data_IF_646194162843
#
_entry.id   IF_646194162843
#
_cell.length_a   1.000
_cell.length_b   1.000
_cell.length_c   1.000
_cell.angle_alpha   90.00
_cell.angle_beta   90.00
_cell.angle_gamma   90.00
#
_symmetry.space_group_name_H-M   'P 1'
#
loop_
_entity.id
_entity.type
_entity.pdbx_description
1 polymer ?
#
# COMPACT_ATOMS: atom_id res chain seq x y z
N UNK A 1 -17.87 1.66 -19.00
CA UNK A 1 -17.10 3.05 -18.74
C UNK A 1 -15.37 2.79 -19.73
N UNK A 2 -14.58 3.85 -20.26
CA UNK A 2 -13.69 3.65 -20.17
C UNK A 2 -12.52 4.10 -19.30
N UNK A 3 -11.33 3.75 -18.54
CA UNK A 3 -10.56 3.23 -17.47
C UNK A 3 -8.77 3.80 -18.03
N UNK A 4 -8.85 4.62 -17.37
CA UNK A 4 -7.53 5.45 -17.38
C UNK A 4 -7.03 4.58 -15.83
N UNK A 5 -5.47 3.83 -16.18
CA UNK A 5 -4.60 3.51 -14.84
C UNK A 5 -3.58 4.43 -15.35
N UNK A 6 -3.34 4.79 -13.87
CA UNK A 6 -1.71 5.64 -13.88
C UNK A 6 -0.92 5.29 -12.21
N UNK A 7 0.53 5.00 -12.85
CA UNK A 7 1.07 4.54 -12.18
C UNK A 7 1.37 2.80 -12.25
N UNK A 8 2.34 2.24 -12.79
CA UNK A 8 2.29 0.56 -13.65
C UNK A 8 3.23 0.36 -12.22
N UNK A 9 3.59 0.65 -11.09
CA UNK A 9 5.06 0.10 -10.24
C UNK A 9 3.99 -1.47 -9.80
N UNK A 10 4.66 -2.02 -9.02
CA UNK A 10 4.68 -3.29 -8.15
C UNK A 10 3.50 -3.60 -8.16
N UNK A 11 2.96 -2.99 -7.46
CA UNK A 11 1.51 -3.52 -6.95
C UNK A 11 0.61 -2.78 -8.21
N UNK A 12 0.90 -1.58 -9.05
CA UNK A 12 -0.42 -0.91 -10.03
C UNK A 12 -0.24 -1.83 -11.37
N UNK A 13 0.83 -2.14 -11.51
CA UNK A 13 0.92 -3.08 -13.13
C UNK A 13 0.05 -4.24 -12.72
N UNK A 14 0.43 -5.18 -11.91
CA UNK A 14 -0.61 -6.64 -11.17
C UNK A 14 -2.31 -6.09 -10.76
N UNK A 15 -2.35 -4.75 -10.26
CA UNK A 15 -4.01 -4.27 -10.34
C UNK A 15 -4.15 -4.09 -11.65
N UNK A 16 -3.96 -3.29 -12.59
CA UNK A 16 -4.11 -2.97 -13.93
C UNK A 16 -4.49 -4.36 -14.77
N UNK A 17 -3.27 -5.22 -14.74
CA UNK A 17 -3.44 -6.37 -15.54
C UNK A 17 -4.74 -6.49 -15.16
N UNK A 18 -5.37 -6.83 -13.69
CA UNK A 18 -6.95 -7.49 -13.48
C UNK A 18 -7.99 -6.74 -14.42
N UNK A 19 -7.59 -5.35 -14.50
CA UNK A 19 -8.60 -4.97 -15.20
C UNK A 19 -8.73 -5.24 -16.78
N UNK A 20 -7.23 -4.95 -17.01
CA UNK A 20 -7.27 -5.51 -18.71
C UNK A 20 -7.92 -6.80 -18.53
N UNK A 21 -7.65 -7.56 -17.94
CA UNK A 21 -8.45 -9.06 -18.41
C UNK A 21 -9.88 -9.20 -17.71
N UNK A 22 -10.34 -8.26 -17.05
CA UNK A 22 -11.65 -8.90 -16.87
C UNK A 22 -12.93 -7.79 -17.02
N UNK A 23 -12.57 -6.61 -17.70
CA UNK A 23 -12.89 -5.25 -18.53
C UNK A 23 -13.14 -5.27 -19.66
N UNK A 24 -14.39 -5.46 -20.29
CA UNK A 24 -15.01 -5.38 -21.87
C UNK A 24 -14.66 -4.18 -22.33
N UNK A 25 -14.45 -2.84 -21.40
CA UNK A 25 -14.06 -1.43 -22.60
C UNK A 25 -12.43 -1.20 -22.24
N UNK A 26 -11.90 -0.11 -23.29
CA UNK A 26 -10.65 0.42 -23.26
C UNK A 26 -10.19 0.55 -22.11
N UNK A 27 -8.87 0.27 -21.94
CA UNK A 27 -8.30 0.29 -20.29
C UNK A 27 -6.88 1.34 -21.09
N UNK A 28 -6.95 2.60 -20.91
CA UNK A 28 -6.09 3.48 -21.28
C UNK A 28 -4.66 3.92 -19.95
N UNK A 29 -3.66 3.39 -20.68
CA UNK A 29 -2.80 3.17 -19.48
C UNK A 29 -1.09 3.78 -19.75
N UNK A 30 -0.78 4.64 -18.35
CA UNK A 30 0.75 5.71 -18.50
C UNK A 30 1.11 5.60 -16.91
N UNK A 31 2.87 5.34 -17.37
CA UNK A 31 3.64 5.16 -16.49
C UNK A 31 5.08 5.95 -16.79
N UNK A 32 5.58 6.97 -15.70
CA UNK A 32 7.23 7.23 -16.17
C UNK A 32 8.10 6.65 -16.65
N UNK A 33 7.65 5.48 -16.35
CA UNK A 33 8.59 4.24 -17.12
C UNK A 33 7.74 3.86 -18.11
N UNK A 34 8.64 3.32 -19.49
CA UNK A 34 7.78 2.87 -20.98
C UNK A 34 8.07 1.38 -20.48
N UNK A 35 8.82 0.18 -19.90
CA UNK A 35 8.87 -1.01 -19.72
C UNK A 35 7.46 -1.76 -18.81
N UNK A 36 6.51 -1.05 -17.74
CA UNK A 36 5.68 -1.42 -17.42
C UNK A 36 4.44 -1.33 -18.22
N UNK A 37 4.35 0.14 -18.77
CA UNK A 37 3.65 0.49 -20.22
C UNK A 37 4.06 -0.91 -21.23
N UNK A 38 4.68 -0.67 -21.70
CA UNK A 38 5.46 -1.97 -23.06
C UNK A 38 4.42 -3.43 -22.53
N UNK A 39 4.80 -3.77 -21.33
CA UNK A 39 3.89 -5.32 -20.66
C UNK A 39 2.92 -5.28 -20.78
N UNK A 40 2.22 -4.12 -20.50
CA UNK A 40 0.77 -4.51 -20.16
C UNK A 40 -0.09 -3.93 -22.17
N UNK A 41 0.56 -2.90 -22.33
CA UNK A 41 0.08 -2.95 -23.86
C UNK A 41 -0.22 -4.28 -24.67
N UNK A 42 0.83 -5.05 -24.70
CA UNK A 42 1.16 -6.25 -25.34
C UNK A 42 -0.27 -7.57 -24.33
N UNK A 43 -0.87 -6.82 -23.53
CA UNK A 43 -2.04 -7.47 -22.90
C UNK A 43 -3.13 -7.03 -23.07
N UNK A 44 -3.49 -6.27 -23.73
CA UNK A 44 -4.77 -4.98 -24.31
C UNK A 44 -4.93 -4.16 -24.01
N UNK A 45 -4.07 -3.48 -22.65
CA UNK A 45 -3.68 -2.52 -22.11
C UNK A 45 -3.54 -1.08 -23.52
N UNK A 46 -3.99 0.06 -23.59
CA UNK A 46 -4.03 1.00 -24.44
C UNK A 46 -2.67 1.99 -24.10
N UNK A 47 -1.56 2.08 -24.70
CA UNK A 47 -0.62 2.90 -24.16
C UNK A 47 -0.74 4.58 -24.33
N UNK A 48 -0.53 5.38 -23.75
CA UNK A 48 -0.74 7.18 -23.60
C UNK A 48 0.72 7.42 -23.82
N UNK A 49 0.96 8.86 -23.80
CA UNK A 49 1.99 9.27 -23.94
C UNK A 49 1.92 10.40 -22.38
N UNK A 50 1.04 10.74 -21.70
CA UNK A 50 0.91 10.98 -20.60
C UNK A 50 0.03 11.19 -19.72
N UNK A 51 0.09 11.39 -18.27
CA UNK A 51 -0.99 11.57 -17.53
C UNK A 51 -2.33 11.94 -18.19
N UNK A 52 -1.89 12.98 -18.52
CA UNK A 52 -2.85 14.01 -19.14
C UNK A 52 -4.38 13.15 -20.48
N UNK A 53 -2.68 12.73 -21.43
CA UNK A 53 -4.30 11.41 -22.40
C UNK A 53 -4.40 10.48 -22.14
N UNK A 54 -3.64 9.80 -20.89
CA UNK A 54 -4.90 8.72 -20.05
C UNK A 54 -6.23 8.99 -19.80
N UNK A 55 -6.06 10.09 -19.01
CA UNK A 55 -7.34 10.82 -18.11
C UNK A 55 -8.11 11.13 -19.21
N UNK A 56 -7.93 12.10 -20.67
CA UNK A 56 -8.35 12.65 -21.63
C UNK A 56 -9.45 11.28 -22.30
N UNK A 57 -8.90 10.07 -22.33
CA UNK A 57 -9.79 9.39 -22.65
C UNK A 57 -10.78 8.71 -21.94
N UNK A 58 -10.76 8.73 -20.65
CA UNK A 58 -10.99 7.93 -19.90
C UNK A 58 -12.50 8.89 -18.84
N UNK A 59 -13.40 7.55 -18.61
CA UNK A 59 -14.44 8.12 -17.72
C UNK A 59 -14.13 7.84 -16.23
N UNK A 60 -13.02 6.87 -16.11
CA UNK A 60 -12.77 6.84 -14.61
C UNK A 60 -11.25 6.64 -14.43
N UNK A 61 -10.43 7.26 -13.46
CA UNK A 61 -9.25 7.47 -13.65
C UNK A 61 -8.77 7.03 -12.30
N UNK A 62 -7.52 5.79 -12.43
CA UNK A 62 -7.39 5.33 -11.44
C UNK A 62 -5.58 5.36 -10.84
N UNK A 63 -5.00 5.75 -9.75
CA UNK A 63 -3.58 6.26 -9.95
C UNK A 63 -3.62 5.17 -8.56
N UNK A 64 -2.18 4.62 -9.11
CA UNK A 64 -1.16 4.13 -7.70
C UNK A 64 -0.02 4.89 -7.93
N UNK A 65 0.54 5.70 -6.77
CA UNK A 65 2.02 6.49 -7.11
C UNK A 65 2.81 6.03 -6.12
N UNK A 66 3.99 6.34 -5.61
CA UNK A 66 4.47 5.57 -4.45
C UNK A 66 4.35 6.88 -2.98
N UNK A 67 4.11 8.09 -3.62
CA UNK A 67 4.34 9.46 -2.95
C UNK A 67 3.14 9.94 -2.66
N UNK A 68 3.10 11.09 -0.98
CA UNK A 68 2.01 11.89 -1.30
C UNK A 68 1.91 13.27 -2.32
N UNK A 69 3.51 13.42 -3.01
CA UNK A 69 3.44 14.34 -3.72
C UNK A 69 3.34 13.98 -4.82
N UNK A 70 4.34 13.20 -5.24
CA UNK A 70 3.69 12.37 -6.71
C UNK A 70 1.90 12.10 -7.14
N UNK A 71 1.12 11.60 -6.60
CA UNK A 71 -0.44 11.77 -6.49
C UNK A 71 -0.54 13.83 -6.66
N UNK A 72 -0.34 14.25 -5.71
CA UNK A 72 -0.53 15.43 -6.19
C UNK A 72 -0.07 16.20 -7.00
N UNK A 73 0.88 15.95 -7.52
CA UNK A 73 1.38 16.26 -8.73
C UNK A 73 0.77 15.48 -10.29
N UNK A 74 0.59 14.44 -10.30
CA UNK A 74 -0.54 13.85 -11.42
C UNK A 74 -1.70 14.18 -11.07
N UNK A 75 -2.83 14.69 -9.73
CA UNK A 75 -4.01 15.47 -10.09
C UNK A 75 -4.01 16.38 -10.48
N UNK A 76 -2.53 17.36 -10.35
CA UNK A 76 -2.84 18.79 -10.61
C UNK A 76 -2.43 18.60 -12.26
N UNK A 77 -1.84 17.81 -12.71
CA UNK A 77 -1.49 17.29 -14.18
C UNK A 77 -2.96 17.44 -14.98
N UNK A 78 -3.75 16.42 -14.33
CA UNK A 78 -4.67 15.94 -14.99
C UNK A 78 -5.85 16.62 -15.21
N UNK A 79 -5.68 17.55 -14.00
CA UNK A 79 -6.76 18.91 -13.95
C UNK A 79 -7.86 19.49 -15.15
N UNK A 80 -7.02 19.50 -16.20
CA UNK A 80 -7.47 20.30 -17.67
C UNK A 80 -8.57 18.86 -18.09
N UNK A 81 -8.60 17.57 -18.13
CA UNK A 81 -9.17 16.47 -18.23
C UNK A 81 -10.27 16.64 -17.15
N UNK A 82 -10.28 17.03 -15.92
CA UNK A 82 -11.57 16.48 -15.23
C UNK A 82 -12.68 17.50 -15.89
N UNK A 83 -14.04 17.17 -15.19
CA UNK A 83 -15.41 17.46 -15.42
C UNK A 83 -15.94 16.73 -14.93
N UNK A 84 -17.73 17.12 -15.10
CA UNK A 84 -18.45 16.19 -13.69
C UNK A 84 -18.63 15.38 -14.37
N UNK A 85 -18.51 14.21 -15.85
CA UNK A 85 -18.46 12.97 -15.68
C UNK A 85 -17.09 12.17 -15.29
N UNK A 86 -16.15 12.53 -14.90
CA UNK A 86 -14.94 12.33 -14.62
C UNK A 86 -15.13 11.83 -13.00
N UNK A 87 -14.59 10.67 -12.91
CA UNK A 87 -14.49 9.80 -11.57
C UNK A 87 -12.79 9.78 -11.58
N UNK A 88 -12.08 10.12 -9.99
CA UNK A 88 -10.76 9.87 -9.90
C UNK A 88 -10.84 8.91 -8.59
N UNK A 89 -9.76 7.69 -8.87
CA UNK A 89 -10.05 7.03 -8.01
C UNK A 89 -8.12 6.76 -7.26
N UNK A 90 -7.96 7.14 -5.85
CA UNK A 90 -6.59 7.42 -5.82
C UNK A 90 -6.32 5.72 -4.68
N UNK A 91 -5.74 4.98 -5.01
CA UNK A 91 -5.41 3.49 -4.43
C UNK A 91 -3.97 4.49 -3.94
N UNK A 92 -3.41 4.62 -3.96
CA UNK A 92 -2.03 5.16 -3.07
C UNK A 92 -2.27 4.89 -1.96
N UNK A 93 -1.62 4.90 -1.26
CA UNK A 93 -0.96 4.97 0.43
C UNK A 93 0.02 6.29 0.44
N UNK A 94 -1.17 7.36 1.05
CA UNK A 94 -0.47 9.07 1.00
C UNK A 94 -0.97 9.55 2.27
N UNK A 95 -0.55 10.85 2.35
CA UNK A 95 -0.73 11.48 3.65
C UNK A 95 -2.43 12.16 3.50
N UNK A 96 -3.36 11.58 4.42
CA UNK A 96 -4.90 12.43 4.38
C UNK A 96 -4.96 13.18 4.52
N UNK A 97 -4.43 14.52 4.76
CA UNK A 97 -4.46 15.84 4.43
C UNK A 97 -4.36 16.11 2.98
N UNK A 98 -3.39 15.53 2.22
CA UNK A 98 -2.89 15.20 0.84
C UNK A 98 -4.09 14.93 -0.20
N UNK A 99 -4.42 13.66 0.46
CA UNK A 99 -5.83 13.11 -0.46
C UNK A 99 -7.36 14.07 -0.16
N UNK A 100 -7.27 14.54 0.80
CA UNK A 100 -8.43 15.71 1.42
C UNK A 100 -8.47 16.85 0.25
N UNK A 101 -6.92 16.98 0.15
CA UNK A 101 -6.72 18.83 -0.76
C UNK A 101 -7.02 18.11 -2.19
N UNK A 102 -6.75 16.87 -2.53
CA UNK A 102 -6.95 16.42 -3.81
C UNK A 102 -8.41 16.19 -3.78
N UNK A 103 -9.14 15.38 -3.35
CA UNK A 103 -10.71 15.59 -3.23
C UNK A 103 -11.12 16.85 -3.38
N UNK A 104 -10.62 17.75 -2.64
CA UNK A 104 -11.39 19.22 -2.97
C UNK A 104 -10.60 20.02 -4.40
N UNK A 105 -9.97 19.49 -4.82
CA UNK A 105 -9.18 20.20 -5.81
C UNK A 105 -10.05 19.54 -7.15
N UNK A 106 -10.36 18.05 -7.01
CA UNK A 106 -11.29 17.48 -8.36
C UNK A 106 -12.40 18.07 -8.20
N UNK A 107 -13.32 18.22 -7.40
CA UNK A 107 -14.38 18.60 -6.73
C UNK A 107 -15.01 20.22 -7.33
N UNK A 108 -13.83 21.00 -7.04
CA UNK A 108 -13.73 22.33 -7.52
C UNK A 108 -13.45 22.13 -9.22
N UNK A 109 -13.46 21.31 -9.82
CA UNK A 109 -13.34 21.22 -11.51
C UNK A 109 -14.91 20.19 -11.72
N UNK A 110 -15.60 19.78 -10.33
CA UNK A 110 -17.41 19.10 -11.07
C UNK A 110 -16.57 17.70 -11.03
N UNK A 111 -15.17 17.11 -10.84
CA UNK A 111 -15.61 16.08 -10.94
C UNK A 111 -15.40 15.33 -9.31
N UNK A 112 -15.59 13.88 -9.67
CA UNK A 112 -15.87 13.06 -8.30
C UNK A 112 -14.75 12.67 -8.08
N UNK A 113 -14.16 12.28 -6.78
CA UNK A 113 -12.78 11.58 -5.96
C UNK A 113 -13.04 10.63 -5.13
N UNK A 114 -12.53 9.74 -4.98
CA UNK A 114 -12.83 8.14 -3.95
C UNK A 114 -11.28 7.89 -3.45
N UNK A 115 -11.05 8.56 -2.19
CA UNK A 115 -9.48 7.66 -1.80
C UNK A 115 -9.89 6.08 -1.12
N UNK A 116 -9.26 5.23 -2.42
CA UNK A 116 -9.80 3.73 -2.47
C UNK A 116 -7.79 3.11 -2.22
N UNK A 117 -7.47 3.40 -1.41
CA UNK A 117 -5.99 2.38 -0.57
C UNK A 117 -6.63 0.97 -0.49
N UNK A 118 -5.13 0.15 -0.77
CA UNK A 118 -5.24 -1.27 -0.91
C UNK A 118 -4.28 -2.02 0.37
N UNK A 119 -4.44 -2.79 0.88
CA UNK A 119 -4.45 -4.24 1.30
C UNK A 119 -3.60 -5.09 1.09
N UNK A 120 -2.94 -6.23 1.60
CA UNK A 120 -2.33 -7.10 1.20
C UNK A 120 -1.05 -7.05 0.40
N UNK A 121 -0.59 -8.35 -0.17
CA UNK A 121 0.73 -8.19 -0.78
C UNK A 121 0.47 -8.20 -2.34
N UNK A 122 1.76 -8.14 -2.68
CA UNK A 122 1.56 -8.21 -4.12
C UNK A 122 1.60 -9.83 -5.23
N UNK A 123 1.50 -10.67 -4.10
CA UNK A 123 0.80 -11.94 -5.11
C UNK A 123 -0.66 -12.00 -4.70
N UNK A 124 -1.24 -11.38 -3.92
CA UNK A 124 -2.60 -11.13 -3.67
C UNK A 124 -3.13 -10.20 -4.72
N UNK A 125 -2.40 -9.07 -5.16
CA UNK A 125 -3.02 -8.18 -6.54
C UNK A 125 -2.60 -8.98 -7.38
N UNK A 126 -1.49 -9.82 -8.40
CA UNK A 126 -1.74 -10.76 -8.98
C UNK A 126 -2.64 -11.63 -8.94
N UNK A 127 -2.96 -11.93 -8.16
CA UNK A 127 -4.60 -13.09 -8.02
C UNK A 127 -5.98 -12.15 -8.15
N UNK A 128 -5.48 -11.27 -7.91
CA UNK A 128 -6.93 -9.94 -7.79
C UNK A 128 -7.61 -9.81 -6.66
N UNK A 129 -6.84 -10.13 -5.43
CA UNK A 129 -7.34 -10.51 -4.14
C UNK A 129 -7.02 -9.24 -3.40
N UNK A 130 -6.96 -8.26 -3.28
CA UNK A 130 -6.48 -7.01 -2.62
C UNK A 130 -7.76 -6.71 -1.78
N UNK A 131 -7.17 -6.77 -0.32
CA UNK A 131 -8.32 -5.11 -0.11
C UNK A 131 -8.18 -3.92 -0.20
N UNK A 132 -9.94 -3.36 -0.42
CA UNK A 132 -9.71 -2.39 -1.10
C UNK A 132 -10.66 -1.42 0.69
N UNK A 133 -10.22 -0.06 0.34
CA UNK A 133 -10.70 0.40 1.45
C UNK A 133 -11.31 2.29 0.69
N UNK A 134 -13.01 2.64 1.21
CA UNK A 134 -13.09 3.15 0.09
C UNK A 134 -13.71 4.74 1.11
N UNK A 135 -13.12 5.53 0.69
CA UNK A 135 -13.90 6.86 1.75
C UNK A 135 -14.47 7.92 0.00
N UNK A 136 -15.47 8.42 0.12
CA UNK A 136 -15.91 9.32 -0.84
C UNK A 136 -17.59 9.34 -0.91
N UNK A 137 -17.75 10.13 -2.52
CA UNK A 137 -19.58 10.19 -2.67
C UNK A 137 -19.79 8.40 -2.14
N UNK A 138 -20.73 8.07 -1.55
CA UNK A 138 -22.12 7.24 -1.48
C UNK A 138 -21.84 6.28 -2.95
N UNK A 139 -22.57 7.07 -3.33
CA UNK A 139 -23.42 6.75 -4.94
C UNK A 139 -21.97 6.50 -5.80
N UNK A 140 -21.36 7.53 -5.87
CA UNK A 140 -20.15 7.37 -6.86
C UNK A 140 -18.91 5.74 -6.41
N UNK A 141 -18.74 5.44 -5.29
CA UNK A 141 -18.57 4.44 -4.63
C UNK A 141 -19.55 2.62 -5.48
N UNK A 142 -20.41 2.97 -5.42
CA UNK A 142 -21.62 1.65 -5.89
C UNK A 142 -21.68 1.93 -7.34
N UNK A 143 -21.57 3.03 -7.97
CA UNK A 143 -20.76 3.03 -9.47
C UNK A 143 -19.49 2.43 -9.96
N UNK A 144 -18.57 2.55 -9.55
CA UNK A 144 -17.51 2.05 -9.55
C UNK A 144 -17.24 0.57 -8.79
N UNK A 145 -17.81 -0.13 -7.62
CA UNK A 145 -17.53 -0.61 -7.09
C UNK A 145 -17.32 -2.11 -7.80
N UNK A 146 -18.01 -2.39 -8.76
CA UNK A 146 -17.70 -3.70 -10.13
C UNK A 146 -16.56 -3.43 -10.56
N UNK A 147 -15.60 -2.09 -11.06
CA UNK A 147 -14.25 -1.78 -11.17
C UNK A 147 -13.41 -2.40 -10.27
N UNK A 148 -14.18 -2.09 -9.27
CA UNK A 148 -12.62 -2.10 -7.96
C UNK A 148 -12.80 -3.77 -7.74
N UNK A 149 -13.67 -4.35 -8.06
CA UNK A 149 -13.75 -5.89 -7.75
C UNK A 149 -12.53 -6.41 -8.87
N UNK A 150 -12.58 -5.78 -9.70
CA UNK A 150 -11.79 -6.91 -10.65
C UNK A 150 -10.19 -6.99 -9.97
N UNK A 151 -9.97 -5.61 -9.24
CA UNK A 151 -8.70 -6.64 -8.46
C UNK A 151 -8.89 -7.17 -7.08
N UNK A 152 -10.30 -6.66 -6.22
CA UNK A 152 -9.69 -7.57 -5.08
C UNK A 152 -11.19 -7.43 -4.73
N UNK A 153 -11.42 -8.77 -4.06
CA UNK A 153 -12.99 -8.87 -3.56
C UNK A 153 -13.01 -8.36 -2.48
N UNK A 154 -12.35 -8.38 -1.47
CA UNK A 154 -13.05 -7.30 -0.23
C UNK A 154 -13.07 -5.70 -0.50
N UNK A 155 -14.27 -5.29 -1.00
CA UNK A 155 -13.97 -3.79 -1.21
C UNK A 155 -15.28 -2.62 -0.35
N UNK A 156 -14.54 -2.17 0.65
CA UNK A 156 -15.63 -1.89 1.59
C UNK A 156 -15.43 -0.04 2.01
N UNK A 157 -16.76 0.30 1.73
CA UNK A 157 -16.65 1.27 1.75
C UNK A 157 -17.02 1.80 3.43
N UNK A 158 -15.83 3.22 3.51
CA UNK A 158 -15.43 3.72 4.47
C UNK A 158 -16.47 4.80 5.45
N UNK A 159 -17.01 5.51 4.77
CA UNK A 159 -17.50 6.41 4.85
C UNK A 159 -17.04 8.05 3.56
N UNK A 160 -17.04 8.95 4.45
CA UNK A 160 -16.61 10.64 3.16
C UNK A 160 -15.32 10.14 2.71
N UNK A 161 -14.93 10.89 1.91
CA UNK A 161 -13.74 11.42 1.42
C UNK A 161 -12.46 11.65 2.94
N UNK A 162 -11.38 11.10 2.44
CA UNK A 162 -10.37 10.78 3.72
C UNK A 162 -10.56 9.46 4.33
N UNK A 163 -11.80 8.47 4.67
CA UNK A 163 -11.83 7.42 5.80
C UNK A 163 -11.68 6.52 4.94
N UNK A 164 -11.42 5.80 3.79
CA UNK A 164 -10.12 4.91 2.76
C UNK A 164 -8.88 4.90 3.72
N UNK A 165 -8.28 6.37 3.05
CA UNK A 165 -7.46 6.46 3.29
C UNK A 165 -6.89 6.85 5.05
N UNK A 166 -7.67 6.98 6.09
CA UNK A 166 -7.80 7.47 7.29
C UNK A 166 -7.67 5.74 8.00
N UNK A 167 -8.30 4.94 7.38
CA UNK A 167 -8.84 3.42 7.90
C UNK A 167 -7.78 2.68 7.41
N UNK A 168 -6.95 2.68 5.91
CA UNK A 168 -5.52 2.39 5.96
C UNK A 168 -4.19 2.75 6.97
N UNK A 169 -4.39 3.74 7.28
CA UNK A 169 -3.32 4.70 7.91
C UNK A 169 -3.29 4.03 9.62
N UNK A 170 -4.46 3.43 10.58
CA UNK A 170 -5.03 2.91 11.35
C UNK A 170 -4.23 1.25 10.84
N UNK A 171 -4.59 1.06 10.02
CA UNK A 171 -4.02 -0.46 9.79
C UNK A 171 -3.05 -0.59 9.79
N UNK A 172 -2.05 0.49 9.37
CA UNK A 172 -0.66 0.13 8.74
C UNK A 172 0.12 0.64 10.48
N UNK A 173 -0.49 1.54 11.50
CA UNK A 173 -0.24 1.35 12.53
C UNK A 173 -0.38 0.61 13.47
N UNK A 174 -1.16 -0.23 13.45
CA UNK A 174 -1.57 -2.13 13.88
C UNK A 174 -0.60 -3.12 13.22
N UNK A 175 -0.35 -2.78 12.26
CA UNK A 175 0.50 -3.52 11.84
C UNK A 175 2.09 -3.73 11.85
N UNK A 176 2.19 -2.10 11.90
CA UNK A 176 3.93 -1.60 13.04
C UNK A 176 4.37 -1.99 14.18
N UNK A 177 2.78 -1.77 15.47
CA UNK A 177 3.16 -2.51 16.37
C UNK A 177 2.99 -3.86 16.30
N UNK A 178 2.50 -4.94 15.58
CA UNK A 178 2.44 -6.56 15.63
C UNK A 178 3.77 -6.35 15.48
N UNK A 179 4.35 -6.21 13.99
CA UNK A 179 5.85 -6.76 13.93
C UNK A 179 6.61 -6.43 15.00
N UNK A 180 6.73 -5.08 15.61
CA UNK A 180 8.16 -4.80 16.54
C UNK A 180 7.77 -5.26 17.63
N UNK A 181 6.40 -5.89 17.92
CA UNK A 181 5.89 -6.76 19.57
C UNK A 181 6.65 -8.48 18.70
N UNK A 182 6.45 -8.84 17.60
CA UNK A 182 6.72 -9.90 17.27
C UNK A 182 8.92 -10.21 16.95
N UNK A 183 9.11 -9.05 16.63
CA UNK A 183 10.85 -8.58 16.88
C UNK A 183 10.94 -8.84 18.17
N UNK A 184 10.88 -8.75 18.61
CA UNK A 184 11.01 -8.06 20.44
C UNK A 184 10.93 -9.74 21.24
N UNK A 185 9.81 -10.15 20.92
CA UNK A 185 9.68 -11.17 21.61
C UNK A 185 10.21 -12.43 21.16
N UNK A 186 10.36 -12.41 19.62
CA UNK A 186 11.29 -13.70 18.88
C UNK A 186 12.77 -13.54 19.56
N UNK A 187 13.23 -12.27 19.69
CA UNK A 187 14.51 -11.76 20.34
C UNK A 187 14.30 -12.34 21.91
N UNK A 188 13.80 -12.65 22.34
CA UNK A 188 13.86 -13.01 24.17
C UNK A 188 13.63 -14.27 23.84
N UNK A 189 12.81 -14.91 22.73
CA UNK A 189 12.70 -16.22 23.07
C UNK A 189 14.28 -17.04 22.69
N UNK A 190 14.60 -16.62 21.16
CA UNK A 190 16.19 -16.95 20.89
C UNK A 190 17.37 -16.81 22.24
N UNK A 191 16.95 -16.05 23.00
CA UNK A 191 18.09 -15.10 23.94
C UNK A 191 17.83 -16.59 25.15
N UNK A 192 16.55 -17.26 24.79
CA UNK A 192 15.97 -18.45 26.01
C UNK A 192 16.25 -19.71 25.09
N UNK A 193 16.95 -19.57 24.14
CA UNK A 193 16.84 -20.46 23.33
C UNK A 193 16.24 -21.61 22.34
N UNK A 194 15.13 -20.61 22.72
CA UNK A 194 14.21 -21.18 21.86
C UNK A 194 14.25 -20.82 20.41
N UNK A 195 14.25 -22.04 19.48
CA UNK A 195 14.76 -21.35 18.25
C UNK A 195 12.94 -20.78 17.34
N UNK A 196 13.20 -19.97 15.85
CA UNK A 196 12.09 -19.68 15.66
C UNK A 196 11.22 -20.87 15.00
N UNK A 197 11.82 -21.94 14.77
CA UNK A 197 10.36 -22.99 14.81
C UNK A 197 9.43 -23.50 15.87
N UNK A 198 10.20 -23.79 16.88
CA UNK A 198 9.25 -23.59 18.07
C UNK A 198 8.84 -22.47 18.19
N UNK A 199 9.54 -20.89 18.28
CA UNK A 199 8.72 -20.41 18.45
C UNK A 199 7.51 -19.77 18.09
N UNK A 200 7.52 -20.21 16.52
CA UNK A 200 6.62 -20.25 15.24
C UNK A 200 5.06 -21.20 16.09
N UNK A 201 5.73 -22.94 16.22
CA UNK A 201 4.60 -23.58 16.55
C UNK A 201 3.78 -22.63 18.04
N UNK A 202 4.76 -22.58 18.78
CA UNK A 202 3.88 -22.17 19.88
C UNK A 202 2.70 -20.40 19.60
N UNK A 203 3.20 -19.80 18.72
CA UNK A 203 2.34 -18.68 18.34
C UNK A 203 1.02 -18.84 17.64
N UNK A 204 1.21 -20.48 16.85
CA UNK A 204 -0.09 -20.43 15.82
C UNK A 204 -1.39 -21.22 16.92
N UNK A 205 -1.02 -21.23 18.28
CA UNK A 205 -2.32 -21.57 19.21
C UNK A 205 -2.46 -20.63 20.47
N UNK A 206 -1.74 -19.80 20.52
CA UNK A 206 -1.76 -18.85 21.51
C UNK A 206 -2.46 -17.04 20.83
N UNK A 207 -2.87 -16.63 21.96
CA UNK A 207 -3.45 -15.19 21.68
C UNK A 207 -2.45 -13.75 21.34
N UNK A 208 -1.16 -14.59 20.83
CA UNK A 208 -0.11 -14.15 19.71
C UNK A 208 -0.13 -14.68 18.56
N UNK A 209 -0.67 -15.15 18.09
CA UNK A 209 -0.86 -15.59 16.22
C UNK A 209 -1.73 -14.20 15.83
N UNK A 210 -0.47 -13.94 14.67
CA UNK A 210 -0.84 -13.17 13.76
C UNK A 210 -0.57 -13.26 12.39
N UNK A 211 -0.85 -12.57 11.37
CA UNK A 211 -1.01 -12.86 10.19
C UNK A 211 0.52 -11.69 9.33
N UNK A 212 1.16 -11.14 10.10
CA UNK A 212 2.37 -10.48 9.84
C UNK A 212 3.58 -11.45 9.86
N UNK A 213 3.68 -12.30 11.10
CA UNK A 213 4.29 -13.89 11.37
C UNK A 213 4.32 -14.57 10.35
N UNK A 214 2.77 -14.73 10.49
CA UNK A 214 2.51 -16.08 9.35
C UNK A 214 2.85 -16.31 8.21
N UNK A 215 2.79 -14.73 7.44
CA UNK A 215 3.55 -14.61 6.32
C UNK A 215 4.86 -14.18 5.95
N UNK A 216 5.63 -14.12 7.58
CA UNK A 216 7.18 -13.50 7.30
C UNK A 216 8.30 -14.35 7.97
N UNK A 217 7.32 -15.25 8.54
CA UNK A 217 8.41 -16.18 9.88
C UNK A 217 9.37 -17.31 8.63
N UNK A 218 9.23 -17.44 7.31
CA UNK A 218 10.10 -18.17 6.37
C UNK A 218 10.97 -17.44 6.04
N UNK A 219 10.97 -15.88 5.93
CA UNK A 219 11.42 -14.67 5.47
C UNK A 219 12.78 -14.27 6.75
N UNK A 220 12.16 -14.64 7.56
CA UNK A 220 13.27 -14.31 9.27
C UNK A 220 13.93 -15.17 9.37
N UNK A 221 13.46 -16.16 9.50
CA UNK A 221 13.97 -17.90 9.63
C UNK A 221 15.45 -17.96 8.28
N UNK A 222 14.98 -17.71 7.09
CA UNK A 222 16.61 -17.86 6.64
C UNK A 222 16.65 -16.88 5.91
N UNK A 223 17.15 -15.29 6.06
CA UNK A 223 17.46 -14.06 6.15
C UNK A 223 17.42 -13.76 5.00
N UNK A 224 15.64 -14.18 4.14
CA UNK A 224 15.59 -13.95 2.94
C UNK A 224 14.24 -12.59 3.12
N UNK A 225 15.46 -11.87 2.73
CA UNK A 225 14.26 -10.54 2.58
C UNK A 225 14.45 -9.97 1.15
N UNK A 226 14.16 -10.57 0.33
CA UNK A 226 13.35 -10.31 -1.31
C UNK A 226 12.26 -9.66 -1.06
N UNK A 227 12.30 -8.91 -1.47
CA UNK A 227 11.28 -7.14 -1.46
C UNK A 227 10.25 -7.41 -1.48
N UNK A 228 8.76 -7.46 -0.84
CA UNK A 228 7.38 -8.05 -1.00
C UNK A 228 6.86 -6.26 -0.82
N UNK A 229 7.44 -5.88 0.08
CA UNK A 229 6.92 -4.25 0.96
C UNK A 229 8.35 -3.51 1.58
N UNK A 230 9.15 -2.80 1.12
CA UNK A 230 10.12 -2.04 1.32
C UNK A 230 10.44 -1.98 3.06
N UNK A 231 11.71 -2.19 3.25
CA UNK A 231 12.09 -1.16 4.90
C UNK A 231 11.65 0.51 4.37
N UNK A 232 12.02 1.06 3.56
CA UNK A 232 11.73 2.48 2.37
C UNK A 232 10.16 2.95 2.96
N UNK A 233 9.63 1.80 2.21
CA UNK A 233 7.97 2.08 2.03
C UNK A 233 7.29 2.18 3.24
N UNK A 234 7.26 0.87 3.97
CA UNK A 234 7.02 1.13 5.78
C UNK A 234 7.68 2.21 6.42
N UNK A 235 8.41 2.90 6.39
CA UNK A 235 9.04 3.98 7.40
C UNK A 235 8.01 5.61 6.91
N UNK A 236 7.95 5.22 5.38
CA UNK A 236 7.31 6.44 4.64
C UNK A 236 5.74 6.11 5.59
N UNK A 237 5.49 5.12 5.58
CA UNK A 237 4.06 4.71 5.69
C UNK A 237 4.27 5.13 7.63
N UNK A 238 4.88 4.58 8.04
CA UNK A 238 4.71 5.12 9.99
C UNK A 238 4.79 6.55 9.81
N UNK A 239 5.60 7.34 9.12
CA UNK A 239 6.36 8.60 9.31
C UNK A 239 4.22 9.28 9.13
N UNK A 240 3.56 8.46 8.46
CA UNK A 240 2.22 9.29 8.07
C UNK A 240 1.28 8.91 9.19
N UNK A 241 1.55 7.29 9.45
CA UNK A 241 0.56 7.17 10.91
C UNK A 241 0.94 7.89 12.32
N UNK A 242 2.31 8.29 12.47
CA UNK A 242 2.87 9.42 13.24
C UNK A 242 1.92 10.76 13.39
N UNK A 243 1.66 11.46 11.96
CA UNK A 243 1.50 12.40 11.39
C UNK A 243 -0.30 12.63 11.94
N UNK A 244 -0.77 11.52 11.71
CA UNK A 244 -2.27 11.46 11.52
C UNK A 244 -2.79 11.41 13.36
N UNK A 245 -1.96 10.55 13.83
CA UNK A 245 -1.40 10.19 15.63
C UNK A 245 -1.64 11.21 16.02
N UNK A 246 -0.95 12.47 15.64
CA UNK A 246 -0.81 13.74 16.07
C UNK A 246 -1.78 14.71 15.60
N UNK A 247 -2.45 14.93 14.69
CA UNK A 247 -3.44 15.34 14.10
C UNK A 247 -4.69 15.10 14.96
N UNK A 248 -5.24 13.67 15.16
CA UNK A 248 -5.92 13.37 15.67
C UNK A 248 -5.88 13.46 17.34
N UNK A 249 -4.93 14.26 18.17
CA UNK A 249 -4.73 14.15 19.78
C UNK A 249 -4.83 12.40 20.10
N UNK A 250 -4.13 11.72 19.31
CA UNK A 250 -3.31 9.95 19.79
C UNK A 250 -2.36 10.40 20.41
N UNK A 251 -1.99 9.86 21.68
CA UNK A 251 -0.86 9.50 21.77
C UNK A 251 -0.31 8.22 21.54
N UNK A 252 0.33 7.79 20.46
CA UNK A 252 0.66 6.43 19.82
C UNK A 252 2.22 6.37 20.37
N UNK A 253 2.59 6.55 21.60
CA UNK A 253 4.04 6.41 22.28
C UNK A 253 4.95 5.13 21.50
N UNK A 254 4.16 3.83 20.90
CA UNK A 254 4.97 3.01 20.60
C UNK A 254 5.84 3.29 19.13
N UNK A 255 4.70 4.03 18.32
CA UNK A 255 5.39 4.39 16.80
C UNK A 255 7.03 5.04 16.83
N UNK A 256 7.33 5.84 18.02
CA UNK A 256 7.95 6.56 18.34
C UNK A 256 9.26 5.47 18.22
N UNK A 257 9.41 4.71 19.31
CA UNK A 257 10.66 3.57 19.55
C UNK A 257 10.40 2.56 17.85
N UNK A 258 9.10 2.54 17.22
CA UNK A 258 9.20 1.71 16.13
C UNK A 258 10.10 2.48 15.12
N UNK A 259 9.90 4.14 14.74
CA UNK A 259 10.43 4.55 14.00
C UNK A 259 12.37 4.54 14.28
N UNK A 260 12.27 4.67 15.33
CA UNK A 260 14.12 4.56 15.73
C UNK A 260 14.58 3.24 15.07
N UNK A 261 13.95 1.99 15.07
CA UNK A 261 14.15 1.11 14.69
C UNK A 261 14.22 0.83 13.07
N UNK A 262 13.42 1.53 12.53
CA UNK A 262 13.24 2.25 10.95
C UNK A 262 14.31 2.63 10.29
N UNK A 263 14.91 4.05 11.33
CA UNK A 263 15.63 4.68 10.81
C UNK A 263 17.45 3.73 11.15
N UNK A 264 17.35 3.29 11.79
CA UNK A 264 18.30 2.56 11.51
C UNK A 264 18.66 1.51 10.69
N UNK A 265 17.49 0.91 10.49
CA UNK A 265 17.51 0.31 9.41
C UNK A 265 17.93 0.83 8.05
N UNK A 266 17.20 2.50 7.81
CA UNK A 266 17.86 2.75 6.54
C UNK A 266 19.48 3.03 6.96
N UNK A 267 19.63 3.57 7.49
CA UNK A 267 21.33 3.84 7.91
C UNK A 267 22.15 3.05 7.82
N UNK A 268 21.48 1.28 7.81
CA UNK A 268 22.17 0.52 7.78
C UNK A 268 21.94 -0.65 6.18
N UNK A 269 21.45 0.33 5.63
CA UNK A 269 21.18 0.64 3.90
C UNK A 269 20.04 -0.93 3.54
N UNK A 270 19.54 -0.96 4.56
CA UNK A 270 18.49 -2.00 4.61
C UNK A 270 16.77 -1.47 3.52
N UNK A 271 17.27 -0.47 3.17
CA UNK A 271 16.31 0.72 2.66
C UNK A 271 15.43 -0.19 1.43
N UNK A 272 16.18 -1.17 0.65
CA UNK A 272 15.66 -1.57 -0.69
C UNK A 272 14.94 -3.41 -0.61
N UNK A 273 15.55 -3.72 1.18
CA UNK A 273 14.86 -5.16 1.44
C UNK A 273 13.31 -5.03 1.76
N UNK A 274 13.03 -6.27 2.40
CA UNK A 274 11.41 -6.09 3.07
C UNK A 274 11.44 -5.76 3.90
N UNK A 275 10.32 -5.41 4.28
CA UNK A 275 10.58 -4.95 5.61
C UNK A 275 10.75 -5.52 6.90
N UNK A 276 10.68 -7.13 6.78
CA UNK A 276 10.42 -7.66 7.96
C UNK A 276 11.85 -8.02 8.54
N UNK A 277 12.84 -7.41 7.50
CA UNK A 277 14.36 -7.44 8.09
C UNK A 277 14.73 -6.76 9.04
N UNK A 278 14.12 -5.83 9.43
CA UNK A 278 14.26 -4.69 10.52
C UNK A 278 14.28 -5.66 11.62
N UNK A 279 13.85 -6.94 11.68
CA UNK A 279 14.34 -7.75 12.76
C UNK A 279 15.97 -7.61 13.25
N UNK A 280 16.64 -7.61 12.19
CA UNK A 280 17.96 -7.34 12.14
C UNK A 280 18.49 -6.28 13.08
N UNK A 281 17.98 -5.53 12.62
CA UNK A 281 18.20 -4.34 14.48
C UNK A 281 17.73 -4.43 15.62
N UNK A 282 16.59 -4.95 15.77
CA UNK A 282 16.40 -5.75 16.94
C UNK A 282 17.24 -6.85 17.29
N UNK A 283 17.89 -7.35 16.96
CA UNK A 283 18.76 -8.85 17.34
C UNK A 283 20.08 -8.15 17.58
N UNK A 284 20.53 -6.94 16.68
CA UNK A 284 22.23 -6.41 16.94
C UNK A 284 21.89 -5.54 18.05
N UNK A 285 21.03 -5.15 18.36
CA UNK A 285 21.01 -3.93 19.56
C UNK A 285 20.62 -4.90 20.73
N UNK A 286 20.40 -5.69 20.82
CA UNK A 286 19.78 -6.93 21.88
C UNK A 286 21.38 -7.95 21.81
N UNK A 287 22.09 -7.90 21.09
CA UNK A 287 23.18 -9.19 21.03
C UNK A 287 22.75 -10.33 20.65
N UNK A 288 21.51 -10.15 19.70
CA UNK A 288 21.14 -11.81 19.58
C UNK A 288 21.86 -12.41 18.95
N UNK A 289 22.03 -13.73 18.89
CA UNK A 289 23.31 -14.30 17.68
C UNK A 289 22.13 -15.58 17.54
N UNK A 290 21.21 -15.06 16.19
CA UNK A 290 20.83 -16.00 15.25
C UNK A 290 21.57 -16.38 13.84
N UNK A 291 21.72 -17.66 13.50
CA UNK A 291 21.63 -17.97 12.31
C UNK A 291 20.75 -18.63 11.70
N UNK A 292 20.81 -18.62 10.38
CA UNK A 292 19.79 -19.73 9.96
C UNK A 292 20.26 -21.43 9.99
N UNK A 293 19.03 -21.77 9.86
CA UNK A 293 19.56 -23.22 9.39
C UNK A 293 19.30 -23.41 8.21
N UNK A 294 20.29 -23.71 7.83
CA UNK A 294 20.48 -23.85 5.88
C UNK A 294 19.70 -25.60 5.41
#
# INVERSE_FOLDING_TARGET
>A
MRIGFIGLGIMGEAMCYNIIRKHDGDVYIYDVKTEPVQRLAQKGGIACDSAVDAAKHSDVIITMLPRSEDSLSVYKEILPAINATKICIDMSTIDPSVSLKISVMIQAHGGHFLDAPVVKSKAAAVLGNIGIYVGGEKEIYFQVKPILQYMGSNVLYMGSSGKGIGMKICQTTLLAQIQNGVNEALAMAVKQGIDVDRFTAALSFGGGQNAYFDERQMAIRNKDYATTFSVRNMSKDIDICRRLAKTEGVQAESLEGIREVYDRALEAGYGDKDYSSVIDMVFEKNHVKYKPKL
#
